data_IF_079214256957
#
_entry.id   IF_079214256957
#
_cell.length_a   1.000
_cell.length_b   1.000
_cell.length_c   1.000
_cell.angle_alpha   90.00
_cell.angle_beta   90.00
_cell.angle_gamma   90.00
#
_symmetry.space_group_name_H-M   'P 1'
#
loop_
_entity.id
_entity.type
_entity.pdbx_description
1 polymer ?
#
# COMPACT_ATOMS: atom_id res chain seq x y z
N UNK A 1 -2.01 -12.70 -20.42
CA UNK A 1 -0.60 -12.01 -19.51
C UNK A 1 -1.00 -11.34 -18.26
N UNK A 2 -0.51 -12.21 -17.08
CA UNK A 2 -0.89 -10.74 -15.57
C UNK A 2 0.15 -9.59 -16.20
N UNK A 3 -0.11 -8.56 -15.99
CA UNK A 3 0.80 -7.75 -16.85
C UNK A 3 1.12 -7.38 -15.43
N UNK A 4 2.83 -7.11 -15.45
CA UNK A 4 3.51 -7.00 -14.40
C UNK A 4 3.72 -5.65 -14.16
N UNK A 5 3.34 -5.01 -12.39
CA UNK A 5 3.07 -3.55 -12.29
C UNK A 5 4.91 -3.51 -12.48
N UNK A 6 4.92 -2.22 -12.73
CA UNK A 6 6.78 -1.56 -13.20
C UNK A 6 7.30 -1.53 -11.38
N UNK A 7 8.57 -2.01 -11.45
CA UNK A 7 9.62 -1.70 -10.05
C UNK A 7 9.31 -0.10 -9.66
N UNK A 8 9.60 0.76 -10.92
CA UNK A 8 9.39 2.00 -10.15
C UNK A 8 8.18 2.90 -9.71
N UNK A 9 6.87 2.20 -10.05
CA UNK A 9 5.76 2.30 -9.16
C UNK A 9 6.14 1.84 -8.14
N UNK A 10 6.88 0.62 -7.14
CA UNK A 10 6.83 0.59 -6.19
C UNK A 10 7.65 1.14 -5.80
N UNK A 11 9.05 1.97 -5.90
CA UNK A 11 9.95 2.32 -5.50
C UNK A 11 9.46 3.59 -5.44
N UNK A 12 8.52 4.31 -6.02
CA UNK A 12 7.98 5.41 -5.60
C UNK A 12 6.77 5.59 -4.79
N UNK A 13 6.21 4.04 -4.73
CA UNK A 13 5.80 3.83 -3.44
C UNK A 13 6.52 3.87 -1.63
N UNK A 14 7.49 2.98 -1.95
CA UNK A 14 8.46 2.98 -0.90
C UNK A 14 9.16 4.10 -0.24
N UNK A 15 9.76 4.87 -1.57
CA UNK A 15 10.00 6.39 -1.12
C UNK A 15 9.18 6.55 -0.43
N UNK A 16 7.74 6.84 -0.77
CA UNK A 16 6.82 8.00 0.50
C UNK A 16 6.53 7.13 1.60
N UNK A 17 6.79 6.23 1.63
CA UNK A 17 6.53 5.21 2.88
C UNK A 17 7.66 5.99 3.70
N UNK A 18 9.17 5.66 3.23
CA UNK A 18 10.09 6.63 3.81
C UNK A 18 9.53 7.83 4.44
N UNK A 19 9.16 8.72 3.43
CA UNK A 19 9.05 10.55 3.57
C UNK A 19 7.73 10.27 4.57
N UNK A 20 7.49 9.19 5.18
CA UNK A 20 6.34 9.18 5.83
C UNK A 20 6.17 8.43 7.30
N UNK A 21 7.66 7.87 7.60
CA UNK A 21 8.11 7.10 8.83
C UNK A 21 6.97 7.78 10.11
N UNK A 22 7.32 8.61 9.99
CA UNK A 22 7.02 9.25 12.05
C UNK A 22 5.44 8.94 11.82
N UNK A 23 4.83 9.70 10.55
CA UNK A 23 2.88 9.02 10.51
C UNK A 23 2.63 7.71 10.43
N UNK A 24 3.12 6.83 10.03
CA UNK A 24 3.17 5.75 10.02
C UNK A 24 3.78 5.08 11.49
N UNK A 25 4.47 5.35 12.16
CA UNK A 25 5.25 4.79 13.47
C UNK A 25 4.43 5.32 14.36
N UNK A 26 3.62 6.73 14.19
CA UNK A 26 2.66 6.74 14.94
C UNK A 26 0.92 6.76 14.74
N UNK A 27 1.06 5.81 13.97
CA UNK A 27 -0.42 5.73 12.88
C UNK A 27 -1.52 5.54 14.12
N UNK A 28 -2.60 6.19 14.15
CA UNK A 28 -4.09 6.09 15.15
C UNK A 28 -5.05 6.08 14.03
N UNK A 29 -5.92 4.87 14.38
CA UNK A 29 -7.09 4.62 13.51
C UNK A 29 -8.38 5.52 14.49
N UNK A 30 -8.73 6.47 13.62
CA UNK A 30 -10.58 7.21 14.51
C UNK A 30 -11.24 5.52 14.51
N UNK A 31 -12.29 6.07 16.15
CA UNK A 31 -12.90 4.93 16.29
C UNK A 31 -14.34 4.46 15.45
N UNK A 32 -13.83 3.03 15.47
CA UNK A 32 -15.02 2.33 14.65
C UNK A 32 -13.93 2.04 13.30
N UNK A 33 -12.54 3.00 12.55
CA UNK A 33 -12.28 2.60 11.37
C UNK A 33 -11.19 1.81 11.63
N UNK A 34 -11.42 0.67 10.89
CA UNK A 34 -10.54 -0.56 10.89
C UNK A 34 -9.48 -1.07 9.85
N UNK A 35 -9.36 0.48 8.29
CA UNK A 35 -9.02 0.93 7.75
C UNK A 35 -8.12 2.38 7.48
N UNK A 36 -7.23 2.34 6.84
CA UNK A 36 -7.04 4.00 6.31
C UNK A 36 -6.27 4.02 5.29
N UNK A 37 -6.54 4.64 4.11
CA UNK A 37 -5.15 5.48 3.31
C UNK A 37 -3.79 6.01 4.56
N UNK A 38 -2.76 5.28 3.86
CA UNK A 38 -1.27 5.44 5.12
C UNK A 38 -0.63 6.25 4.19
N UNK A 39 -0.39 5.77 3.19
CA UNK A 39 0.33 6.68 2.07
C UNK A 39 0.09 6.51 0.26
N UNK A 40 -0.15 7.40 -0.13
CA UNK A 40 -0.64 7.50 -1.45
C UNK A 40 0.53 7.96 -2.42
N UNK A 41 0.56 7.93 -4.10
CA UNK A 41 1.12 8.12 -4.64
C UNK A 41 0.17 8.42 -6.31
N UNK A 42 0.75 8.66 -7.03
CA UNK A 42 -0.08 8.87 -8.05
C UNK A 42 -0.83 7.47 -8.55
N UNK A 43 0.33 6.34 -8.68
CA UNK A 43 0.01 5.35 -9.40
C UNK A 43 -0.53 4.22 -8.42
N UNK A 44 0.38 4.08 -7.14
CA UNK A 44 -0.44 2.93 -6.14
C UNK A 44 -1.05 3.91 -4.53
N UNK A 45 -1.24 3.09 -3.88
CA UNK A 45 -1.06 3.74 -2.37
C UNK A 45 -1.01 2.05 -1.56
N UNK A 46 -1.16 2.85 -0.45
CA UNK A 46 -0.30 1.81 0.80
C UNK A 46 -1.68 2.38 1.70
N UNK A 47 -3.13 1.45 1.81
CA UNK A 47 -3.56 0.99 3.05
C UNK A 47 -3.10 0.37 3.50
N UNK A 48 -3.62 0.72 5.18
CA UNK A 48 -3.31 0.16 6.44
C UNK A 48 -4.41 -0.16 7.32
N UNK A 49 -4.28 -1.65 7.51
CA UNK A 49 -5.56 -2.19 8.27
C UNK A 49 -4.77 -2.16 9.49
N UNK A 50 -5.83 -1.99 10.72
CA UNK A 50 -5.34 -2.61 12.14
C UNK A 50 -5.65 -4.17 12.38
N UNK A 51 -4.50 -4.33 13.12
CA UNK A 51 -4.83 -5.99 13.93
C UNK A 51 -6.18 -5.23 14.86
N UNK A 52 -7.29 -6.40 15.09
CA UNK A 52 -7.60 -5.89 16.04
C UNK A 52 -7.60 -7.17 17.66
N UNK A 53 -6.54 -7.94 17.04
CA UNK A 53 -5.92 -8.68 18.27
C UNK A 53 -4.51 -8.14 18.66
N UNK A 54 -3.70 -7.47 18.03
CA UNK A 54 -2.75 -6.79 18.54
C UNK A 54 -2.65 -6.01 18.33
N UNK A 55 -2.74 -4.38 18.59
CA UNK A 55 -2.54 -2.86 18.44
C UNK A 55 -1.57 -3.01 18.29
N UNK A 56 -0.18 -3.04 18.72
CA UNK A 56 1.30 -2.67 18.14
C UNK A 56 1.53 -3.80 16.61
N UNK A 57 0.67 -4.21 15.81
CA UNK A 57 0.70 -4.56 14.76
C UNK A 57 -0.46 -4.41 13.64
N UNK A 58 -0.12 -3.65 12.20
CA UNK A 58 -0.66 -3.35 11.33
C UNK A 58 -0.40 -4.80 10.11
N UNK A 59 -1.40 -4.44 9.03
CA UNK A 59 -1.23 -5.04 7.77
C UNK A 59 -1.22 -4.04 6.91
N UNK A 60 -0.38 -3.87 5.75
CA UNK A 60 -0.87 -2.98 4.95
C UNK A 60 -1.06 -3.55 3.58
N UNK A 61 -1.90 -3.09 2.53
CA UNK A 61 -2.31 -3.69 1.14
C UNK A 61 -1.87 -2.61 0.53
N UNK A 62 -1.00 -3.10 -0.61
CA UNK A 62 -1.05 -2.05 -1.69
C UNK A 62 -1.80 -2.47 -2.75
N UNK A 63 -2.05 -1.10 -3.19
CA UNK A 63 -3.33 -0.82 -4.38
C UNK A 63 -3.04 0.05 -5.55
N UNK A 64 -3.31 -0.08 -6.85
CA UNK A 64 -3.28 0.14 -7.95
C UNK A 64 -4.55 1.52 -7.90
N UNK A 65 -4.14 2.63 -8.07
CA UNK A 65 -4.87 3.74 -8.11
C UNK A 65 -5.38 3.69 -9.53
N UNK A 66 -6.87 3.87 -9.62
CA UNK A 66 -7.68 4.00 -11.33
C UNK A 66 -6.76 5.21 -12.29
N UNK A 67 -6.51 6.75 -11.10
CA UNK A 67 -5.66 7.46 -12.14
C UNK A 67 -4.20 7.46 -12.15
N UNK A 68 -3.87 5.76 -12.23
CA UNK A 68 -2.51 5.99 -12.45
C UNK A 68 -2.10 6.35 -13.54
N UNK A 69 -0.57 6.94 -14.11
CA UNK A 69 0.03 7.57 -15.01
C UNK A 69 1.38 6.14 -15.80
N UNK A 70 1.49 5.61 -14.74
CA UNK A 70 2.25 4.63 -15.03
C UNK A 70 1.33 2.97 -16.07
N UNK A 71 1.88 3.15 -17.19
CA UNK A 71 1.13 2.22 -17.98
C UNK A 71 1.31 0.65 -17.08
N UNK A 72 2.23 0.41 -16.41
CA UNK A 72 2.20 -1.16 -15.95
C UNK A 72 0.77 -1.11 -15.54
N UNK A 73 0.58 -0.01 -14.35
CA UNK A 73 -0.21 -0.05 -13.33
C UNK A 73 -1.86 0.00 -13.99
N UNK A 74 -1.90 1.26 -15.32
CA UNK A 74 -3.37 1.14 -16.34
C UNK A 74 -3.95 -0.26 -16.58
N UNK A 75 -2.85 -1.16 -17.14
CA UNK A 75 -2.79 -1.95 -17.76
C UNK A 75 -3.23 -3.27 -16.82
N UNK A 76 -3.09 -3.29 -15.89
CA UNK A 76 -2.78 -3.98 -14.18
C UNK A 76 -4.66 -3.77 -14.33
N UNK A 77 -5.25 -2.97 -13.74
CA UNK A 77 -6.49 -2.31 -13.46
C UNK A 77 -7.20 -2.72 -14.70
N UNK A 78 -6.69 -2.48 -16.24
CA UNK A 78 -7.53 -3.25 -17.28
C UNK A 78 -7.75 -4.08 -17.28
N UNK A 79 -6.85 -5.18 -16.76
CA UNK A 79 -6.98 -6.44 -16.67
C UNK A 79 -7.92 -7.25 -15.73
N UNK A 80 -8.26 -6.62 -14.42
CA UNK A 80 -8.78 -6.77 -13.41
C UNK A 80 -10.40 -6.28 -13.87
N UNK A 81 -10.54 -5.38 -14.37
CA UNK A 81 -11.82 -4.34 -14.17
C UNK A 81 -12.47 -5.28 -15.23
N UNK A 82 -13.29 -6.62 -15.73
CA UNK A 82 -14.52 -6.82 -16.19
C UNK A 82 -15.53 -6.08 -16.04
N UNK A 83 -15.37 -4.52 -16.17
CA UNK A 83 -16.64 -3.82 -15.73
C UNK A 83 -16.96 -3.11 -14.75
N UNK A 84 -16.23 -3.43 -12.95
CA UNK A 84 -16.61 -2.18 -12.20
C UNK A 84 -15.34 -1.30 -12.23
N UNK A 85 -16.37 -0.24 -11.83
CA UNK A 85 -15.67 1.38 -12.36
C UNK A 85 -14.79 1.62 -10.28
N UNK A 86 -13.73 0.93 -10.13
CA UNK A 86 -13.79 1.07 -8.62
C UNK A 86 -12.60 1.91 -8.88
N UNK A 87 -12.46 2.48 -7.57
CA UNK A 87 -11.53 3.52 -7.80
C UNK A 87 -10.41 3.47 -7.78
N UNK A 88 -10.04 2.32 -7.13
CA UNK A 88 -8.45 1.06 -7.11
C UNK A 88 -8.68 0.16 -7.32
N UNK A 89 -7.70 -0.96 -7.48
CA UNK A 89 -7.33 -2.12 -7.77
C UNK A 89 -6.79 -3.09 -6.65
N UNK A 90 -7.24 -3.74 -6.02
CA UNK A 90 -6.11 -4.32 -4.61
C UNK A 90 -4.94 -5.48 -5.64
N UNK A 91 -3.32 -5.26 -5.63
CA UNK A 91 -2.37 -5.90 -6.12
C UNK A 91 -2.53 -7.44 -5.19
N UNK A 92 -3.08 -7.20 -3.92
CA UNK A 92 -3.21 -8.92 -3.15
C UNK A 92 -2.25 -9.09 -2.21
N UNK A 93 -1.17 -7.96 -2.53
CA UNK A 93 0.13 -7.98 -1.46
C UNK A 93 -0.15 -7.59 0.64
N UNK A 94 -0.41 -8.70 1.09
CA UNK A 94 -0.59 -7.50 2.89
C UNK A 94 1.16 -8.34 3.21
N UNK A 95 1.53 -6.86 3.87
CA UNK A 95 2.54 -6.49 4.70
C UNK A 95 2.35 -6.42 6.08
N UNK A 96 2.51 -7.52 6.99
CA UNK A 96 2.78 -7.11 8.47
C UNK A 96 3.68 -6.17 8.70
N UNK A 97 3.50 -5.94 9.40
CA UNK A 97 4.46 -4.82 10.85
C UNK A 97 4.21 -4.05 11.40
N UNK A 98 5.15 -3.89 12.09
CA UNK A 98 5.11 -3.04 13.67
C UNK A 98 4.92 -1.80 13.83
N UNK A 99 4.03 -0.99 14.91
CA UNK A 99 3.64 0.04 14.73
C UNK A 99 4.49 0.77 16.33
N UNK A 100 4.47 2.10 16.79
CA UNK A 100 5.37 2.42 17.98
C UNK A 100 6.83 1.82 17.57
N UNK A 101 6.89 1.87 18.52
CA UNK A 101 8.34 1.05 18.92
C UNK A 101 8.88 -0.27 18.12
N UNK A 102 8.21 -0.83 17.66
CA UNK A 102 8.04 -2.41 16.51
C UNK A 102 8.20 -1.28 15.15
N UNK A 103 8.01 -0.14 14.96
CA UNK A 103 7.78 0.21 13.53
C UNK A 103 9.89 0.60 13.03
N UNK A 104 9.47 -0.34 11.99
CA UNK A 104 11.10 -0.55 11.38
C UNK A 104 10.38 0.23 10.04
N UNK A 105 10.81 1.43 9.24
CA UNK A 105 10.19 1.96 7.74
C UNK A 105 11.13 1.11 6.68
N UNK A 106 12.35 0.94 6.82
CA UNK A 106 13.25 0.08 6.17
C UNK A 106 12.56 -1.21 5.77
N UNK A 107 12.46 -1.96 6.57
CA UNK A 107 11.76 -3.12 6.83
C UNK A 107 10.38 -3.14 5.56
N UNK A 108 9.76 -2.18 5.99
CA UNK A 108 8.42 -2.43 5.13
C UNK A 108 8.64 -1.33 3.97
N UNK A 109 9.41 -0.53 3.72
CA UNK A 109 10.03 -0.21 2.53
C UNK A 109 10.18 -1.05 1.56
N UNK A 110 11.43 -2.28 2.15
CA UNK A 110 11.93 -2.56 1.24
C UNK A 110 10.76 -3.76 0.62
N UNK A 111 10.29 -4.32 1.85
CA UNK A 111 9.02 -5.41 1.38
C UNK A 111 7.61 -4.50 0.19
N UNK A 112 7.42 -3.59 0.44
CA UNK A 112 6.75 -2.74 -1.43
C UNK A 112 7.78 -3.06 -2.15
N UNK A 113 9.10 -2.49 -2.16
CA UNK A 113 9.72 -2.97 -3.21
C UNK A 113 10.16 -4.10 -3.91
N UNK A 114 10.25 -5.37 -3.32
CA UNK A 114 9.93 -6.13 -3.80
C UNK A 114 8.68 -7.07 -3.53
N UNK A 115 8.08 -6.70 -3.84
CA UNK A 115 6.83 -7.10 -4.52
C UNK A 115 6.62 -7.26 -6.10
N UNK A 116 5.98 -8.52 -6.21
CA UNK A 116 6.25 -8.91 -7.72
C UNK A 116 4.80 -8.88 -8.68
#
# INVERSE_FOLDING_TARGET
MTSKISKSAFQGLAKKIRENADSLKTLQFADNATSKTAVKTKDLRFDVHRNTQDTTMATGIIQANSQATDNTVKEFIKGKTGGHSGTHQVIGQKIRFGLGDNFNVEELATAVENTK
#
